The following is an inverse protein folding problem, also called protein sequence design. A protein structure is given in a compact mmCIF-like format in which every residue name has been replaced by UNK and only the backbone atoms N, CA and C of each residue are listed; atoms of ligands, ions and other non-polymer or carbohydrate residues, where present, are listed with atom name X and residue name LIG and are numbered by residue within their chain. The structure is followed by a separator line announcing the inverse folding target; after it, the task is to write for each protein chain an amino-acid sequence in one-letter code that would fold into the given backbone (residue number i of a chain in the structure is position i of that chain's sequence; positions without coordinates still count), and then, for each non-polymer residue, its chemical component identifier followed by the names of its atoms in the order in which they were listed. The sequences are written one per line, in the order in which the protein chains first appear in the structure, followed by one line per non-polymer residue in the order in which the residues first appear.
data_IF_472631646729
#
_entry.id   IF_472631646729
#
_cell.length_a   1.000
_cell.length_b   1.000
_cell.length_c   1.000
_cell.angle_alpha   90.00
_cell.angle_beta   90.00
_cell.angle_gamma   90.00
#
_symmetry.space_group_name_H-M   'P 1'
#
loop_
_entity.id
_entity.type
_entity.pdbx_description
1 polymer ?
#
# COMPACT_ATOMS: atom_id res chain seq x y z
N UNK A 1 -5.32 -56.63 21.99
CA UNK A 1 -4.68 -55.15 20.74
C UNK A 1 -5.12 -54.30 20.88
N UNK A 2 -4.47 -53.25 21.35
CA UNK A 2 -4.98 -52.27 21.75
C UNK A 2 -4.97 -51.25 20.77
N UNK A 3 -5.12 -50.92 19.78
CA UNK A 3 -5.02 -49.78 18.61
C UNK A 3 -4.67 -48.33 19.21
N UNK A 4 -3.36 -48.00 19.42
CA UNK A 4 -3.04 -46.61 20.03
C UNK A 4 -3.48 -45.87 18.60
N UNK A 5 -4.70 -44.89 18.52
CA UNK A 5 -5.18 -43.68 17.69
C UNK A 5 -4.30 -42.88 17.75
N UNK A 6 -3.25 -42.71 16.99
CA UNK A 6 -2.03 -41.21 16.80
C UNK A 6 -3.51 -40.41 16.80
N UNK A 7 -3.96 -39.40 17.08
CA UNK A 7 -4.49 -38.19 17.37
C UNK A 7 -4.17 -37.24 16.26
N UNK A 8 -4.17 -37.01 14.80
CA UNK A 8 -3.10 -36.49 14.77
C UNK A 8 -3.35 -34.86 14.81
N UNK A 9 -2.71 -34.35 15.65
CA UNK A 9 -2.87 -32.65 15.58
C UNK A 9 -3.11 -32.32 14.53
N UNK A 10 -4.07 -32.25 14.04
CA UNK A 10 -3.88 -31.15 12.87
C UNK A 10 -3.90 -29.57 12.98
N UNK A 11 -2.64 -29.00 12.04
CA UNK A 11 -2.21 -27.80 12.63
C UNK A 11 -3.55 -26.75 12.67
N UNK A 12 -3.67 -25.71 13.75
CA UNK A 12 -5.13 -25.05 14.06
C UNK A 12 -4.20 -24.16 12.84
N UNK A 13 -5.55 -22.81 12.22
CA UNK A 13 -5.02 -22.05 11.64
C UNK A 13 -4.20 -21.30 12.89
N UNK A 14 -4.29 -20.96 13.40
CA UNK A 14 -2.74 -19.79 14.36
C UNK A 14 -1.31 -20.55 13.93
N UNK A 15 -1.35 -22.19 13.82
CA UNK A 15 -0.10 -22.91 13.95
C UNK A 15 0.24 -22.53 12.36
N UNK A 16 -0.81 -22.67 11.31
CA UNK A 16 -0.28 -21.90 9.99
C UNK A 16 0.14 -20.55 9.76
N UNK A 17 -0.48 -19.65 10.93
CA UNK A 17 -0.09 -17.89 10.63
C UNK A 17 1.63 -18.11 11.28
N UNK A 18 1.46 -18.62 12.30
CA UNK A 18 2.95 -18.52 12.78
C UNK A 18 3.46 -18.86 12.17
N UNK A 19 3.75 -20.43 11.19
CA UNK A 19 4.69 -20.94 10.38
C UNK A 19 4.99 -20.15 8.77
N UNK A 20 3.78 -19.36 8.64
CA UNK A 20 3.37 -18.12 7.68
C UNK A 20 4.85 -17.19 8.65
N UNK A 21 4.69 -16.84 9.24
CA UNK A 21 5.44 -15.56 9.93
C UNK A 21 6.81 -15.84 9.65
N UNK A 22 7.03 -16.78 10.26
CA UNK A 22 8.54 -17.14 10.87
C UNK A 22 8.72 -17.61 8.80
N UNK A 23 8.22 -17.75 8.13
CA UNK A 23 8.58 -18.20 6.88
C UNK A 23 8.88 -16.19 6.28
N UNK A 24 7.96 -15.71 6.66
CA UNK A 24 8.43 -14.05 6.24
C UNK A 24 9.43 -13.27 6.65
N UNK A 25 9.73 -13.86 8.27
CA UNK A 25 10.60 -13.17 8.85
C UNK A 25 12.33 -13.69 8.34
N UNK A 26 12.47 -14.76 7.05
CA UNK A 26 13.31 -14.78 6.29
C UNK A 26 13.59 -14.71 4.98
N UNK A 27 12.12 -13.99 4.48
CA UNK A 27 12.44 -14.29 2.98
C UNK A 27 12.82 -12.79 2.74
N UNK A 28 13.14 -12.86 1.32
CA UNK A 28 13.22 -11.83 0.91
C UNK A 28 12.51 -11.18 -0.66
N UNK A 29 12.74 -10.21 -0.80
CA UNK A 29 11.63 -10.08 -2.48
C UNK A 29 11.68 -11.25 -3.08
N UNK A 30 11.98 -12.06 -3.35
CA UNK A 30 12.11 -13.14 -4.61
C UNK A 30 11.30 -14.03 -4.08
N UNK A 31 11.15 -14.27 -2.55
CA UNK A 31 11.08 -15.63 -1.64
C UNK A 31 9.55 -15.59 -1.12
N UNK A 32 9.05 -14.04 -0.59
CA UNK A 32 8.01 -13.76 0.11
C UNK A 32 6.82 -14.37 -0.19
N UNK A 33 6.57 -13.74 -1.70
CA UNK A 33 4.74 -14.93 -2.01
C UNK A 33 4.86 -16.64 -2.49
N UNK A 34 6.02 -16.58 -1.97
CA UNK A 34 6.17 -18.55 -1.64
C UNK A 34 5.35 -18.44 -0.22
N UNK A 35 5.90 -18.14 0.55
CA UNK A 35 5.08 -17.68 2.15
C UNK A 35 3.69 -18.23 2.60
N UNK A 36 2.82 -17.27 1.14
CA UNK A 36 1.64 -17.39 1.19
C UNK A 36 0.72 -18.92 0.87
N UNK A 37 1.64 -20.24 0.44
CA UNK A 37 1.11 -21.40 0.40
C UNK A 37 0.91 -21.58 2.33
N UNK A 38 1.21 -21.11 3.29
CA UNK A 38 1.15 -21.52 4.51
C UNK A 38 0.01 -21.17 4.72
N UNK A 39 -0.74 -19.94 3.97
CA UNK A 39 -1.96 -19.69 4.76
C UNK A 39 -3.24 -19.70 3.30
N UNK A 40 -2.44 -20.68 2.64
CA UNK A 40 -4.31 -20.97 1.48
C UNK A 40 -5.44 -21.75 2.51
N UNK A 41 -6.04 -21.20 2.02
CA UNK A 41 -7.77 -21.14 2.72
C UNK A 41 -7.65 -20.63 4.15
N UNK A 42 -6.66 -19.80 4.49
CA UNK A 42 -7.06 -19.43 6.11
C UNK A 42 -7.86 -18.07 6.18
N UNK A 43 -9.14 -18.09 6.36
CA UNK A 43 -9.89 -16.49 6.41
C UNK A 43 -9.37 -16.02 7.38
N UNK A 44 -8.60 -15.87 8.59
CA UNK A 44 -8.36 -15.03 9.55
C UNK A 44 -7.93 -13.54 9.48
N UNK A 45 -7.37 -12.68 10.16
CA UNK A 45 -6.86 -11.07 10.15
C UNK A 45 -5.28 -11.31 10.07
N UNK A 46 -4.89 -12.60 10.88
CA UNK A 46 -3.79 -13.19 11.45
C UNK A 46 -2.72 -13.30 9.67
N UNK A 47 -4.58 -14.26 8.99
CA UNK A 47 -3.70 -14.77 7.76
C UNK A 47 -3.50 -13.60 6.53
N UNK A 48 -4.42 -12.66 6.79
CA UNK A 48 -4.71 -11.57 5.86
C UNK A 48 -3.70 -10.62 6.44
N UNK A 49 -3.03 -10.31 7.35
CA UNK A 49 -1.64 -9.85 7.90
C UNK A 49 -0.43 -10.40 7.19
N UNK A 50 -0.50 -11.40 7.01
CA UNK A 50 0.51 -12.20 6.24
C UNK A 50 0.50 -11.92 4.75
N UNK A 51 -0.55 -12.06 4.27
CA UNK A 51 -1.17 -11.66 3.06
C UNK A 51 -0.26 -10.33 2.33
N UNK A 52 -1.19 -9.35 3.28
CA UNK A 52 -0.30 -7.67 2.77
C UNK A 52 0.93 -7.58 3.10
N UNK A 53 1.66 -8.17 4.34
CA UNK A 53 3.16 -7.85 4.83
C UNK A 53 3.81 -8.40 3.78
N UNK A 54 3.61 -9.94 2.87
CA UNK A 54 4.56 -10.87 1.61
C UNK A 54 4.77 -10.03 0.19
N UNK A 55 3.26 -9.22 0.01
CA UNK A 55 3.22 -8.07 -0.90
C UNK A 55 4.28 -7.23 -1.04
N UNK A 56 3.88 -6.72 0.28
CA UNK A 56 5.29 -5.43 0.47
C UNK A 56 7.02 -6.13 0.64
N UNK A 57 7.03 -6.91 1.05
CA UNK A 57 8.47 -7.82 1.20
C UNK A 57 8.70 -7.70 -0.39
N UNK A 58 7.85 -8.66 -1.37
CA UNK A 58 8.10 -9.21 -2.43
C UNK A 58 8.03 -7.90 -3.47
N UNK A 59 7.75 -6.63 -3.17
CA UNK A 59 7.72 -5.13 -3.89
C UNK A 59 9.06 -4.56 -3.22
N UNK A 60 10.09 -5.10 -2.49
CA UNK A 60 11.18 -4.53 -2.25
C UNK A 60 11.12 -3.29 -0.33
N UNK A 61 10.20 -3.53 -0.41
CA UNK A 61 9.95 -2.85 1.21
C UNK A 61 10.80 -3.26 2.63
N UNK A 62 11.21 -4.47 2.43
CA UNK A 62 12.07 -4.72 3.28
C UNK A 62 13.95 -4.00 2.97
N UNK A 63 14.12 -2.65 1.86
CA UNK A 63 15.11 -1.58 1.87
C UNK A 63 14.73 -0.99 3.32
N UNK A 64 15.68 -0.54 4.04
CA UNK A 64 15.70 0.22 5.08
C UNK A 64 15.60 1.65 4.24
N UNK A 65 16.32 1.86 3.02
CA UNK A 65 16.79 3.32 2.45
C UNK A 65 15.23 3.63 1.70
N UNK A 66 14.08 3.22 1.30
CA UNK A 66 12.79 3.06 1.07
C UNK A 66 12.11 3.82 1.92
N UNK A 67 12.32 3.25 3.05
CA UNK A 67 11.02 3.56 4.35
C UNK A 67 11.77 4.96 4.67
N UNK A 68 13.14 4.84 4.97
CA UNK A 68 13.84 5.95 5.64
C UNK A 68 13.29 7.20 4.89
N UNK A 69 13.11 7.70 3.72
CA UNK A 69 12.89 8.59 2.83
C UNK A 69 11.57 8.36 3.11
N UNK A 70 10.60 8.14 2.88
CA UNK A 70 9.30 8.14 3.46
C UNK A 70 8.77 8.84 4.67
N UNK A 71 9.63 8.49 5.68
CA UNK A 71 10.04 8.95 7.11
C UNK A 71 10.60 10.30 6.95
N UNK A 72 11.68 10.54 5.84
CA UNK A 72 12.05 11.72 6.12
C UNK A 72 10.94 13.04 5.36
N UNK A 73 10.56 12.41 4.00
CA UNK A 73 9.55 13.33 3.68
C UNK A 73 8.00 14.02 4.49
N UNK A 74 7.55 12.90 5.30
CA UNK A 74 6.74 13.04 6.32
C UNK A 74 7.13 14.54 6.86
N UNK A 75 8.02 14.42 7.73
CA UNK A 75 8.94 15.55 8.90
C UNK A 75 8.92 16.35 7.83
N UNK A 76 9.01 16.62 6.47
CA UNK A 76 8.99 18.17 5.73
C UNK A 76 8.02 19.14 6.37
N UNK A 77 7.04 18.84 7.27
CA UNK A 77 5.96 19.86 7.04
C UNK A 77 5.63 21.11 7.66
N UNK A 78 5.19 22.12 6.78
CA UNK A 78 4.08 23.05 7.20
C UNK A 78 4.15 24.34 7.39
N UNK A 79 5.27 24.86 7.12
CA UNK A 79 5.45 26.71 7.84
C UNK A 79 5.27 27.22 5.94
N UNK A 80 5.23 26.43 4.67
CA UNK A 80 5.02 27.33 3.39
C UNK A 80 4.60 26.71 2.62
N UNK A 81 2.69 26.64 2.71
CA UNK A 81 1.50 26.70 1.72
C UNK A 81 1.19 24.91 1.29
N UNK A 82 2.30 24.12 0.64
CA UNK A 82 3.01 23.78 -0.03
C UNK A 82 2.51 21.56 0.48
N UNK A 83 2.10 21.30 1.06
CA UNK A 83 1.32 19.91 1.50
C UNK A 83 1.07 18.99 0.33
N UNK A 84 1.04 19.36 -0.57
CA UNK A 84 0.79 18.57 -1.89
C UNK A 84 2.32 18.17 -2.78
N UNK A 85 3.31 18.68 -2.49
CA UNK A 85 4.38 18.46 -2.94
C UNK A 85 5.35 16.92 -2.12
N UNK A 86 5.27 17.53 -0.63
CA UNK A 86 5.59 16.00 0.36
C UNK A 86 5.17 14.82 -0.19
N UNK A 87 3.49 14.94 -0.44
CA UNK A 87 2.77 14.17 -0.27
C UNK A 87 3.14 13.44 -1.66
N UNK A 88 3.25 13.97 -2.73
CA UNK A 88 3.99 13.21 -3.66
C UNK A 88 5.44 12.95 -3.68
N UNK A 89 6.36 13.45 -3.25
CA UNK A 89 7.61 12.79 -2.77
C UNK A 89 7.31 11.61 -2.09
N UNK A 90 6.53 11.22 -0.79
CA UNK A 90 6.05 10.43 0.22
C UNK A 90 5.29 8.79 -1.07
N UNK A 91 4.67 9.50 -1.76
CA UNK A 91 4.42 8.52 -3.06
C UNK A 91 4.75 7.84 -4.19
N UNK A 92 5.82 8.50 -4.54
CA UNK A 92 7.23 8.42 -5.12
C UNK A 92 7.93 7.25 -4.74
N UNK A 93 8.50 7.07 -3.11
CA UNK A 93 8.45 5.79 -2.33
C UNK A 93 7.52 5.06 -2.11
N UNK A 94 6.32 4.74 -2.49
CA UNK A 94 5.56 3.85 -1.77
C UNK A 94 5.28 3.16 -2.55
N UNK A 95 4.79 3.24 -4.30
CA UNK A 95 4.28 3.01 -5.65
C UNK A 95 5.10 1.51 -5.71
N UNK A 96 4.60 0.49 -5.46
CA UNK A 96 4.51 -1.36 -6.54
C UNK A 96 5.28 -1.08 -7.64
N UNK A 97 6.42 -1.16 -7.52
CA UNK A 97 7.18 -1.12 -9.28
C UNK A 97 8.35 -1.96 -9.09
N UNK A 98 8.43 -3.21 -7.96
CA UNK A 98 9.72 -4.23 -8.31
C UNK A 98 10.03 -4.49 -10.02
N UNK A 99 10.80 -4.60 -10.08
CA UNK A 99 11.49 -4.28 -11.61
C UNK A 99 11.50 -6.18 -12.30
N UNK A 100 11.27 -7.79 -11.31
CA UNK A 100 10.62 -8.56 -11.95
C UNK A 100 9.12 -9.25 -12.43
N UNK A 101 8.73 -7.68 -12.40
CA UNK A 101 7.20 -7.90 -12.88
C UNK A 101 6.93 -6.24 -13.59
N UNK A 102 5.60 -6.47 -14.67
CA UNK A 102 5.48 -5.11 -15.61
C UNK A 102 4.41 -4.58 -14.86
N UNK A 103 4.13 -3.23 -15.23
CA UNK A 103 3.13 -2.49 -14.59
C UNK A 103 1.71 -3.04 -14.08
N UNK A 104 1.40 -3.82 -15.22
CA UNK A 104 0.17 -5.03 -14.72
C UNK A 104 0.31 -5.63 -13.61
N UNK A 105 1.12 -6.16 -13.41
CA UNK A 105 1.49 -7.14 -12.34
C UNK A 105 1.35 -6.46 -10.83
N UNK A 106 2.59 -5.46 -11.15
CA UNK A 106 2.22 -4.31 -9.75
C UNK A 106 1.24 -3.77 -9.91
N UNK A 107 0.53 -3.20 -10.37
CA UNK A 107 -0.94 -3.17 -9.79
C UNK A 107 -1.80 -3.76 -9.42
N UNK A 108 -1.59 -5.38 -9.86
CA UNK A 108 -2.60 -6.31 -9.27
C UNK A 108 -2.36 -6.40 -8.07
N UNK A 109 -0.97 -6.21 -7.54
CA UNK A 109 -0.75 -7.08 -6.47
C UNK A 109 -0.92 -5.60 -5.42
N UNK A 110 -0.59 -4.34 -6.10
CA UNK A 110 -0.79 -3.05 -4.95
C UNK A 110 -2.16 -3.38 -4.31
N UNK A 111 -3.37 -3.88 -5.69
CA UNK A 111 -4.65 -3.88 -5.16
C UNK A 111 -5.17 -5.30 -4.30
N UNK A 112 -4.19 -6.21 -4.39
CA UNK A 112 -4.31 -7.55 -3.77
C UNK A 112 -3.78 -7.41 -2.49
N UNK A 113 -2.51 -6.32 -2.11
CA UNK A 113 -1.90 -5.92 -0.89
C UNK A 113 -2.73 -4.83 0.03
N UNK A 114 -3.61 -4.15 -0.51
CA UNK A 114 -4.63 -3.03 0.12
C UNK A 114 -5.74 -4.01 0.34
N UNK A 115 -6.25 -5.20 -0.38
CA UNK A 115 -7.21 -5.90 0.17
C UNK A 115 -7.27 -6.48 1.04
N UNK A 116 -5.81 -7.36 1.23
CA UNK A 116 -5.15 -8.12 2.53
C UNK A 116 -5.39 -7.11 4.07
N UNK A 117 -4.34 -6.06 3.00
CA UNK A 117 -4.10 -5.34 4.26
C UNK A 117 -5.15 -4.60 5.31
N UNK A 118 -6.76 -4.05 4.68
CA UNK A 118 -7.85 -3.86 5.47
C UNK A 118 -8.51 -5.25 5.72
N UNK A 119 -8.30 -6.78 5.40
CA UNK A 119 -8.94 -7.80 6.31
C UNK A 119 -8.19 -7.91 7.60
N UNK A 120 -6.64 -7.54 7.35
CA UNK A 120 -5.74 -7.76 8.53
C UNK A 120 -6.54 -6.99 9.57
N UNK A 121 -7.25 -5.75 9.64
CA UNK A 121 -7.55 -4.58 10.38
C UNK A 121 -6.44 -3.81 11.06
N UNK A 122 -5.37 -4.20 10.44
CA UNK A 122 -3.74 -3.14 10.91
C UNK A 122 -3.74 -2.20 10.19
N UNK A 123 -4.67 -0.84 11.43
CA UNK A 123 -4.07 0.49 10.97
C UNK A 123 -3.10 1.06 10.09
N UNK A 124 -1.66 0.61 10.64
CA UNK A 124 -0.62 0.64 10.11
C UNK A 124 -0.62 0.23 9.16
N UNK A 125 -1.12 -0.48 8.33
CA UNK A 125 -0.29 -1.57 7.44
C UNK A 125 -1.54 -0.63 6.58
N UNK A 126 -2.88 -0.72 6.61
CA UNK A 126 -4.10 0.04 6.04
C UNK A 126 -4.19 0.89 5.35
N UNK A 127 -2.87 2.47 6.07
CA UNK A 127 -2.66 3.50 6.10
C UNK A 127 -1.24 3.26 5.02
N UNK A 128 -0.38 2.24 5.39
CA UNK A 128 1.06 2.15 3.94
C UNK A 128 0.18 1.16 2.89
N UNK A 129 -0.60 0.81 3.07
CA UNK A 129 -1.54 0.16 1.36
C UNK A 129 -2.13 1.03 1.04
N UNK A 130 -2.55 2.18 1.66
CA UNK A 130 -3.94 3.19 1.01
C UNK A 130 -2.21 3.96 -0.09
N UNK A 131 -1.41 4.41 0.32
CA UNK A 131 -0.49 5.06 -0.21
C UNK A 131 0.29 4.32 -0.94
N UNK A 132 0.83 3.08 -0.72
CA UNK A 132 1.40 2.27 -1.88
C UNK A 132 -0.17 2.29 -3.42
N UNK A 133 -1.78 1.80 -2.82
CA UNK A 133 -1.93 1.83 -4.15
C UNK A 133 -2.76 2.94 -4.90
N UNK A 134 -2.65 4.12 -3.98
CA UNK A 134 -2.39 5.66 -4.81
C UNK A 134 -1.47 5.76 -5.59
N UNK A 135 -0.28 5.86 -5.08
CA UNK A 135 1.23 5.61 -6.03
C UNK A 135 1.07 4.64 -6.93
N UNK A 136 1.17 3.97 -6.91
CA UNK A 136 1.04 2.63 -8.15
C UNK A 136 -0.10 2.61 -8.86
N UNK A 137 -1.11 3.49 -8.72
CA UNK A 137 -2.07 3.40 -9.56
C UNK A 137 -1.47 4.73 -10.26
N UNK A 138 -1.04 5.88 -9.84
CA UNK A 138 -1.13 7.03 -10.54
C UNK A 138 0.52 6.56 -11.29
N UNK A 139 0.91 5.68 -10.92
CA UNK A 139 2.80 5.37 -11.61
C UNK A 139 2.13 4.58 -12.98
N UNK A 140 0.88 3.22 -12.71
CA UNK A 140 0.46 3.09 -14.01
C UNK A 140 0.01 3.88 -15.22
N UNK A 141 -0.53 5.17 -14.97
CA UNK A 141 -0.86 5.96 -16.23
C UNK A 141 0.22 6.80 -16.43
N UNK A 142 1.71 6.48 -16.41
CA UNK A 142 2.84 6.47 -17.03
C UNK A 142 2.85 5.74 -17.80
N UNK A 143 3.08 6.26 -19.12
CA UNK A 143 2.99 5.59 -20.55
C UNK A 143 5.01 5.23 -20.75
N UNK A 144 6.23 5.96 -20.55
CA UNK A 144 7.01 5.71 -20.47
C UNK A 144 7.80 5.19 -19.46
N UNK A 145 6.90 5.10 -18.15
CA UNK A 145 7.85 4.06 -16.58
C UNK A 145 7.79 2.39 -17.29
N UNK A 146 8.50 2.33 -17.04
CA UNK A 146 9.19 0.76 -17.44
C UNK A 146 9.44 0.46 -16.03
N UNK A 147 9.37 -0.53 -14.69
CA UNK A 147 9.42 -0.93 -13.55
C UNK A 147 10.43 -2.18 -13.92
N UNK A 148 11.03 -2.49 -15.34
CA UNK A 148 11.64 -3.63 -15.67
C UNK A 148 13.09 -3.19 -15.84
N UNK A 149 13.45 -2.52 -15.98
CA UNK A 149 15.06 -0.97 -15.84
C UNK A 149 15.07 -1.10 -14.33
N UNK A 150 14.41 -1.68 -13.54
CA UNK A 150 15.47 -1.22 -12.52
C UNK A 150 15.21 -0.13 -11.36
N UNK A 151 14.75 0.97 -12.59
CA UNK A 151 14.67 2.63 -12.37
C UNK A 151 13.30 2.74 -10.90
N UNK A 152 13.84 3.33 -9.95
CA UNK A 152 12.86 3.76 -8.69
C UNK A 152 11.60 4.91 -9.72
N UNK A 153 10.30 5.18 -9.12
CA UNK A 153 9.86 5.66 -9.39
C UNK A 153 9.99 7.32 -9.10
N UNK A 154 10.00 8.33 -9.87
CA UNK A 154 10.01 9.66 -9.37
C UNK A 154 9.14 10.46 -8.96
N UNK A 155 9.22 11.62 -8.56
CA UNK A 155 7.96 12.46 -8.43
C UNK A 155 7.39 13.15 -9.19
N UNK A 156 8.32 13.26 -10.17
CA UNK A 156 7.63 14.06 -11.55
C UNK A 156 6.47 12.65 -12.60
N UNK A 157 6.99 11.70 -12.61
CA UNK A 157 6.16 10.41 -12.54
C UNK A 157 4.94 10.23 -11.81
N UNK A 158 4.76 10.29 -10.79
CA UNK A 158 3.98 10.05 -9.68
C UNK A 158 2.79 11.18 -10.11
N UNK A 159 3.70 12.68 -10.03
CA UNK A 159 2.88 14.03 -10.67
C UNK A 159 2.12 13.83 -12.18
N UNK A 160 2.83 13.30 -13.15
CA UNK A 160 2.15 12.82 -13.82
C UNK A 160 1.07 12.16 -14.09
N UNK A 161 1.24 11.36 -13.52
CA UNK A 161 -0.13 10.18 -13.56
C UNK A 161 -0.88 10.48 -12.88
N UNK A 162 -0.69 11.64 -11.71
CA UNK A 162 -1.93 12.17 -10.72
C UNK A 162 -2.95 13.10 -11.15
N UNK A 163 -2.19 14.04 -12.09
CA UNK A 163 -2.25 15.38 -12.67
C UNK A 163 -2.69 15.18 -13.56
N UNK A 164 -2.22 14.86 -14.48
CA UNK A 164 -2.58 14.74 -16.17
C UNK A 164 -2.78 13.53 -16.62
N UNK A 165 -2.66 12.79 -16.29
CA UNK A 165 -3.15 11.20 -16.85
C UNK A 165 -4.38 10.74 -15.85
N UNK A 166 -4.81 10.95 -14.97
CA UNK A 166 -5.59 11.01 -14.60
C UNK A 166 -7.28 10.37 -15.15
N UNK A 167 -7.69 9.14 -14.74
CA UNK A 167 -9.39 9.22 -15.19
C UNK A 167 -10.15 8.86 -14.02
N UNK A 168 -11.55 8.95 -14.55
CA UNK A 168 -12.62 8.99 -13.99
C UNK A 168 -12.67 7.53 -12.91
N UNK A 169 -12.22 6.58 -13.23
CA UNK A 169 -11.54 5.28 -13.28
C UNK A 169 -10.68 5.29 -12.20
N UNK A 170 -9.59 5.73 -12.38
CA UNK A 170 -8.49 5.69 -11.50
C UNK A 170 -8.26 6.85 -10.72
N UNK A 171 -9.30 7.66 -10.69
CA UNK A 171 -10.15 8.62 -9.52
C UNK A 171 -10.50 8.10 -8.02
N UNK A 172 -11.63 7.41 -8.82
CA UNK A 172 -12.36 6.25 -8.31
C UNK A 172 -11.27 4.99 -7.14
N UNK A 173 -10.68 4.53 -7.84
CA UNK A 173 -9.53 3.68 -7.35
C UNK A 173 -8.57 4.44 -6.02
N UNK A 174 -7.91 5.77 -6.03
CA UNK A 174 -7.55 6.51 -6.01
C UNK A 174 -8.39 7.15 -4.41
N UNK A 175 -9.71 7.35 -4.25
CA UNK A 175 -10.36 7.97 -3.68
C UNK A 175 -10.87 6.86 -2.79
N UNK A 176 -11.39 5.88 -3.08
CA UNK A 176 -11.26 4.56 -2.28
C UNK A 176 -9.99 4.48 -1.25
N UNK A 177 -8.75 4.09 -1.74
CA UNK A 177 -7.58 4.26 -0.93
C UNK A 177 -7.62 5.37 -0.10
N UNK A 178 -7.69 6.56 -0.26
CA UNK A 178 -7.86 7.58 0.70
C UNK A 178 -8.97 7.61 1.59
N UNK A 179 -10.07 7.52 1.11
CA UNK A 179 -11.11 7.05 2.30
C UNK A 179 -10.46 6.26 3.35
N UNK A 180 -10.11 5.05 3.23
CA UNK A 180 -9.55 3.98 3.82
C UNK A 180 -8.82 4.26 4.65
N UNK A 181 -7.70 5.15 4.31
CA UNK A 181 -6.63 5.71 5.08
C UNK A 181 -7.56 6.72 5.81
N UNK A 182 -7.78 7.72 5.47
CA UNK A 182 -8.29 8.50 6.11
C UNK A 182 -9.31 8.10 7.39
N UNK A 183 -10.35 7.08 7.28
CA UNK A 183 -11.32 6.31 8.74
C UNK A 183 -10.46 5.67 9.43
N UNK A 184 -9.32 4.93 8.62
CA UNK A 184 -8.77 3.83 9.75
C UNK A 184 -7.57 4.59 10.49
N UNK A 185 -7.09 5.60 9.62
CA UNK A 185 -5.43 6.11 10.29
C UNK A 185 -5.13 7.65 10.55
N UNK A 186 -6.04 8.38 10.23
CA UNK A 186 -5.69 9.59 9.80
C UNK A 186 -7.02 10.74 10.44
N UNK A 187 -8.14 10.24 10.95
CA UNK A 187 -9.25 10.92 11.52
C UNK A 187 -9.40 10.87 13.02
N UNK A 188 -9.67 12.01 13.54
CA UNK A 188 -9.11 12.30 15.15
C UNK A 188 -8.10 12.26 15.36
N UNK A 189 -6.69 12.54 14.86
CA UNK A 189 -5.33 12.57 15.38
C UNK A 189 -5.11 14.35 15.23
N UNK A 190 -4.91 14.31 16.90
CA UNK A 190 -4.16 15.49 16.85
C UNK A 190 -3.32 16.17 16.31
N UNK A 191 -2.40 15.53 15.54
CA UNK A 191 -1.26 15.91 14.71
C UNK A 191 -0.93 14.96 13.54
N UNK A 192 -2.20 15.33 12.50
CA UNK A 192 -1.91 14.77 11.49
C UNK A 192 -0.67 15.18 10.59
N UNK A 193 0.10 13.80 9.89
CA UNK A 193 1.26 13.93 8.89
C UNK A 193 0.47 14.55 7.92
N UNK A 194 1.34 15.13 6.69
CA UNK A 194 0.69 15.90 5.74
C UNK A 194 -0.29 15.13 4.83
N UNK A 195 0.19 14.15 4.72
CA UNK A 195 -0.60 13.17 4.00
C UNK A 195 -2.31 12.83 4.50
N UNK A 196 -2.22 12.79 5.94
CA UNK A 196 -3.57 12.47 6.44
C UNK A 196 -4.04 13.97 6.60
N UNK A 197 -3.32 14.97 6.05
CA UNK A 197 -4.13 16.41 6.23
C UNK A 197 -4.81 16.73 4.77
N UNK A 198 -4.09 15.84 3.50
CA UNK A 198 -4.28 16.21 2.42
C UNK A 198 -6.07 15.13 1.98
N UNK A 199 -5.31 13.92 2.63
CA UNK A 199 -6.84 12.97 3.18
C UNK A 199 -8.08 13.20 3.83
N UNK A 200 -7.78 14.08 4.49
CA UNK A 200 -8.76 14.78 5.42
C UNK A 200 -9.49 15.80 4.53
N UNK A 201 -9.01 16.72 3.69
CA UNK A 201 -9.22 17.77 2.69
C UNK A 201 -10.14 17.32 1.72
N UNK A 202 -9.46 16.22 0.74
CA UNK A 202 -10.01 15.01 0.31
C UNK A 202 -11.40 14.58 0.55
N UNK A 203 -11.57 13.96 1.45
CA UNK A 203 -12.91 13.31 2.66
C UNK A 203 -13.92 14.43 2.55
N UNK A 204 -13.15 15.61 2.63
CA UNK A 204 -14.09 16.87 3.15
C UNK A 204 -14.95 17.62 1.74
N UNK A 205 -14.16 17.39 0.58
CA UNK A 205 -14.61 18.06 -0.73
C UNK A 205 -15.53 16.71 -1.69
N UNK A 206 -15.62 15.68 -1.30
CA UNK A 206 -16.10 14.19 -2.03
C UNK A 206 -17.03 13.50 -1.27
N UNK A 207 -18.17 13.15 -1.95
CA UNK A 207 -19.09 12.15 -1.29
C UNK A 207 -18.77 10.70 -2.28
N UNK A 208 -18.83 11.03 -3.16
CA UNK A 208 -18.15 9.45 -3.80
C UNK A 208 -16.74 9.22 -3.91
N UNK A 209 -16.25 7.83 -4.17
CA UNK A 209 -15.00 7.42 -4.41
C UNK A 209 -13.93 8.37 -5.40
N UNK A 210 -14.97 9.26 -6.62
CA UNK A 210 -14.52 9.22 -7.74
C UNK A 210 -14.16 10.52 -7.30
N UNK A 211 -15.37 11.65 -6.63
CA UNK A 211 -15.48 12.91 -5.93
C UNK A 211 -13.74 13.01 -4.98
N UNK A 212 -13.48 12.00 -4.46
CA UNK A 212 -12.73 11.98 -3.04
C UNK A 212 -11.38 11.96 -3.74
N UNK A 213 -11.43 10.99 -5.03
CA UNK A 213 -9.77 11.26 -5.80
C UNK A 213 -10.01 12.37 -6.35
N UNK A 214 -10.91 12.85 -6.85
CA UNK A 214 -10.74 14.07 -7.95
C UNK A 214 -10.56 15.21 -7.19
N UNK A 215 -11.21 15.32 -5.29
CA UNK A 215 -10.48 16.31 -4.95
C UNK A 215 -8.77 16.46 -4.12
N UNK A 216 -8.74 15.11 -4.34
CA UNK A 216 -7.00 14.34 -3.51
C UNK A 216 -6.28 15.11 -4.85
N UNK A 217 -6.68 14.82 -5.81
CA UNK A 217 -5.44 14.86 -7.42
C UNK A 217 -5.61 16.99 -7.26
N UNK A 218 -7.05 17.16 -7.12
CA UNK A 218 -6.89 19.38 -6.99
C UNK A 218 -5.70 19.68 -6.06
N UNK A 219 -6.19 18.93 -4.54
CA UNK A 219 -5.50 19.49 -3.70
C UNK A 219 -3.75 19.09 -3.75
N UNK A 220 -2.99 17.78 -4.30
CA UNK A 220 -1.77 17.57 -4.68
C UNK A 220 -1.38 18.34 -6.15
N UNK A 221 -2.27 18.80 -7.09
CA UNK A 221 -1.94 19.51 -8.42
C UNK A 221 -1.58 21.13 -7.97
N UNK A 222 -2.35 21.22 -7.00
CA UNK A 222 -2.12 22.91 -7.18
C UNK A 222 -0.87 23.50 -6.64
N UNK A 223 -0.45 24.52 -6.69
CA UNK A 223 0.99 24.72 -5.67
C UNK A 223 0.03 25.63 -4.94
#
# INVERSE_FOLDING_TARGET
MTTLGLAACAPSNADKVADAQDCLDRATSDTALACLSKVDGVETAGAELVRCSAYFIDQGFSDPGRLSRVSEELKKDGNNGGGGSSTIAVLSFMAFSASKYDKTTNLNFSETAFASCQGSSSKGMIYLSSMTRIATVALGLVTLYDPTTGTPPTESQIREGLCTNATPASRAVIGSATRAAYEQNCKGKENPDPVCKEYAAAVGGGTTDEQIGSQLETNLCTP
#
